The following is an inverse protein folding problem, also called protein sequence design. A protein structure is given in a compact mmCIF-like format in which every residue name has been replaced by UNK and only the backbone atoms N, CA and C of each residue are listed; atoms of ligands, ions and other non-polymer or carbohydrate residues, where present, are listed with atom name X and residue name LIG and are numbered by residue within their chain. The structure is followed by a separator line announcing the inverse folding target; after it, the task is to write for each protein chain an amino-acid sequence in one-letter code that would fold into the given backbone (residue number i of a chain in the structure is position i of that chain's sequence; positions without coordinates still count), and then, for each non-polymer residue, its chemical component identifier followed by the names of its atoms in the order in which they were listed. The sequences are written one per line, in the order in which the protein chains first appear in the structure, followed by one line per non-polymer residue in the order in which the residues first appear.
data_IF_412290283180
#
_entry.id   IF_412290283180
#
_cell.length_a   1.000
_cell.length_b   1.000
_cell.length_c   1.000
_cell.angle_alpha   90.00
_cell.angle_beta   90.00
_cell.angle_gamma   90.00
#
_symmetry.space_group_name_H-M   'P 1'
#
loop_
_entity.id
_entity.type
_entity.pdbx_description
1 polymer ?
#
# COMPACT_ATOMS: atom_id res chain seq x y z
N UNK A 1 -0.36 18.94 -11.17
CA UNK A 1 -1.86 18.53 -11.47
C UNK A 1 -1.75 19.41 -12.98
N UNK A 2 -0.65 19.64 -13.43
CA UNK A 2 -0.71 21.01 -14.92
C UNK A 2 -0.33 20.00 -15.92
N UNK A 3 -0.11 19.24 -15.88
CA UNK A 3 0.69 18.73 -17.17
C UNK A 3 -0.22 17.97 -18.15
N UNK A 4 -1.29 17.24 -17.86
CA UNK A 4 -2.42 16.60 -18.43
C UNK A 4 -3.69 17.10 -19.33
N UNK A 5 -3.37 18.45 -18.70
CA UNK A 5 -4.23 19.12 -18.96
C UNK A 5 -3.69 20.25 -20.71
N UNK A 6 -2.67 20.52 -20.04
CA UNK A 6 -1.43 21.35 -21.19
C UNK A 6 -1.53 20.36 -22.55
N UNK A 7 -1.70 18.97 -22.53
CA UNK A 7 -1.69 18.12 -23.79
C UNK A 7 -2.89 17.68 -24.14
N UNK A 8 -4.02 17.90 -23.74
CA UNK A 8 -5.41 17.99 -24.12
C UNK A 8 -5.73 19.52 -24.76
N UNK A 9 -4.85 20.46 -24.27
CA UNK A 9 -4.95 21.65 -25.41
C UNK A 9 -4.03 21.79 -26.72
N UNK A 10 -3.42 20.56 -26.68
CA UNK A 10 -2.64 20.67 -28.44
C UNK A 10 -1.01 21.58 -27.38
N UNK A 11 -0.73 21.43 -26.41
CA UNK A 11 0.66 22.01 -26.82
C UNK A 11 1.94 21.09 -26.46
N UNK A 12 2.69 21.40 -27.34
CA UNK A 12 3.64 20.76 -27.41
C UNK A 12 4.59 20.08 -26.25
N UNK A 13 4.85 18.64 -27.07
CA UNK A 13 5.61 18.36 -25.87
C UNK A 13 6.59 18.61 -25.25
N UNK A 14 7.82 19.52 -25.93
CA UNK A 14 8.28 20.24 -24.94
C UNK A 14 7.83 21.30 -24.15
N UNK A 15 6.69 21.88 -24.45
CA UNK A 15 5.69 22.78 -23.55
C UNK A 15 5.79 22.47 -22.24
N UNK A 16 5.15 20.91 -22.74
CA UNK A 16 4.87 19.95 -21.20
C UNK A 16 5.72 19.30 -20.32
N UNK A 17 7.07 19.22 -21.10
CA UNK A 17 8.09 19.03 -20.27
C UNK A 17 8.67 20.11 -19.35
N UNK A 18 8.68 20.89 -20.39
CA UNK A 18 9.14 22.63 -19.35
C UNK A 18 8.39 22.97 -18.44
N UNK A 19 6.75 22.88 -18.47
CA UNK A 19 6.27 23.02 -17.28
C UNK A 19 6.48 21.91 -16.30
N UNK A 20 6.29 20.54 -16.31
CA UNK A 20 7.02 19.68 -15.76
C UNK A 20 8.61 20.04 -14.68
N UNK A 21 9.42 20.17 -15.55
CA UNK A 21 10.46 20.90 -15.01
C UNK A 21 10.39 21.64 -14.00
N UNK A 22 9.37 22.46 -13.87
CA UNK A 22 8.86 23.78 -13.22
C UNK A 22 8.19 23.02 -12.11
N UNK A 23 7.82 21.99 -11.67
CA UNK A 23 7.27 21.53 -10.96
C UNK A 23 8.16 21.04 -9.74
N UNK A 24 8.50 21.47 -8.55
CA UNK A 24 8.85 21.23 -7.48
C UNK A 24 9.12 19.99 -6.63
N UNK A 25 7.20 18.94 -6.93
CA UNK A 25 7.40 18.47 -5.94
C UNK A 25 8.26 17.54 -5.93
N UNK A 26 8.94 16.87 -6.50
CA UNK A 26 9.93 16.27 -6.38
C UNK A 26 11.18 16.92 -7.51
N UNK A 27 12.60 16.57 -6.54
CA UNK A 27 13.70 17.62 -6.85
C UNK A 27 14.32 16.78 -7.94
N UNK A 28 14.58 15.49 -7.95
CA UNK A 28 14.83 14.03 -8.58
C UNK A 28 14.38 14.21 -9.71
N UNK A 29 13.07 13.94 -10.10
CA UNK A 29 11.83 14.31 -11.16
C UNK A 29 12.40 15.31 -11.91
N UNK A 30 12.26 16.42 -11.41
CA UNK A 30 12.05 17.73 -12.09
C UNK A 30 13.43 18.39 -12.49
N UNK A 31 14.69 17.81 -11.62
CA UNK A 31 16.13 17.30 -12.25
C UNK A 31 16.35 16.70 -13.88
N UNK A 32 15.50 15.21 -13.96
CA UNK A 32 15.24 14.65 -15.26
C UNK A 32 14.64 15.61 -16.20
N UNK A 33 14.04 16.24 -15.79
CA UNK A 33 12.81 17.08 -16.90
C UNK A 33 13.89 17.78 -17.65
N UNK A 34 14.45 18.69 -16.63
CA UNK A 34 15.54 19.61 -17.28
C UNK A 34 16.80 19.06 -18.12
N UNK A 35 17.50 18.05 -17.40
CA UNK A 35 18.09 16.92 -18.68
C UNK A 35 17.65 17.09 -19.78
N UNK A 36 16.25 16.60 -19.68
CA UNK A 36 15.75 16.21 -21.36
C UNK A 36 15.61 17.42 -22.31
N UNK A 37 15.64 18.73 -21.12
CA UNK A 37 15.30 19.87 -21.90
C UNK A 37 16.80 20.62 -22.38
N UNK A 38 17.46 20.64 -21.25
CA UNK A 38 18.99 20.54 -21.82
C UNK A 38 19.77 19.62 -23.03
N UNK A 39 19.17 18.53 -23.27
CA UNK A 39 19.80 17.43 -24.26
C UNK A 39 18.76 18.12 -25.42
N UNK A 40 17.83 18.69 -25.62
CA UNK A 40 16.99 19.04 -26.47
C UNK A 40 17.41 20.27 -27.16
N UNK A 41 17.49 21.54 -26.14
CA UNK A 41 17.80 22.92 -26.42
C UNK A 41 19.21 23.14 -26.85
N UNK A 42 20.21 22.16 -25.86
CA UNK A 42 21.87 22.89 -25.72
C UNK A 42 22.85 21.01 -26.71
N UNK A 43 21.77 20.06 -26.51
CA UNK A 43 22.04 19.04 -27.22
C UNK A 43 21.90 18.78 -28.67
N UNK A 44 20.93 19.17 -28.91
CA UNK A 44 20.71 19.64 -30.64
C UNK A 44 19.67 17.86 -30.82
N UNK A 45 19.33 17.64 -29.63
CA UNK A 45 18.72 15.90 -29.91
C UNK A 45 17.14 16.07 -29.85
N UNK A 46 16.41 15.30 -31.10
CA UNK A 46 14.69 14.84 -30.99
C UNK A 46 14.32 14.49 -29.89
N UNK A 47 13.43 14.73 -29.32
CA UNK A 47 12.60 15.27 -28.25
C UNK A 47 12.79 13.60 -27.58
N UNK A 48 12.11 12.65 -28.74
CA UNK A 48 11.35 11.20 -28.65
C UNK A 48 13.26 10.74 -28.00
N UNK A 49 14.08 11.15 -28.77
CA UNK A 49 15.57 10.35 -28.79
C UNK A 49 15.97 10.66 -27.30
N UNK A 50 16.00 12.24 -26.66
CA UNK A 50 16.09 13.05 -25.52
C UNK A 50 15.27 11.68 -24.01
N UNK A 51 13.94 11.47 -24.35
CA UNK A 51 12.86 11.01 -23.46
C UNK A 51 13.53 9.27 -23.78
N UNK A 52 14.38 8.73 -24.30
CA UNK A 52 14.75 7.70 -24.60
C UNK A 52 16.01 7.63 -23.36
N UNK A 53 16.71 8.23 -23.78
CA UNK A 53 18.21 8.53 -22.70
C UNK A 53 17.61 8.73 -21.72
N UNK A 54 16.74 9.50 -20.71
CA UNK A 54 16.17 9.86 -19.91
C UNK A 54 15.79 8.46 -19.23
N UNK A 55 15.28 7.22 -20.05
CA UNK A 55 14.43 6.04 -19.55
C UNK A 55 15.60 5.39 -19.20
N UNK A 56 16.34 5.03 -20.02
CA UNK A 56 17.63 4.39 -19.71
C UNK A 56 18.53 4.54 -18.82
N UNK A 57 18.53 5.90 -17.62
CA UNK A 57 19.45 6.86 -16.99
C UNK A 57 18.84 6.63 -15.37
N UNK A 58 17.21 6.27 -15.51
CA UNK A 58 16.70 6.74 -14.54
C UNK A 58 15.31 5.03 -14.19
N UNK A 59 16.24 4.10 -12.94
CA UNK A 59 16.03 3.06 -12.76
C UNK A 59 14.04 2.91 -12.22
N UNK A 60 14.05 3.58 -12.22
CA UNK A 60 12.48 3.12 -12.03
C UNK A 60 11.58 2.69 -13.20
N UNK A 61 10.68 1.77 -13.21
CA UNK A 61 9.63 1.05 -13.77
C UNK A 61 8.60 2.13 -14.30
N UNK A 62 8.01 2.27 -13.40
CA UNK A 62 7.10 3.13 -13.56
C UNK A 62 6.75 4.85 -14.07
N UNK A 63 8.22 4.99 -13.85
CA UNK A 63 9.14 6.31 -14.96
C UNK A 63 9.41 5.86 -16.45
N UNK A 64 9.91 4.61 -17.03
CA UNK A 64 9.87 3.99 -17.71
C UNK A 64 8.93 3.65 -18.72
N UNK A 65 7.90 3.24 -17.91
CA UNK A 65 6.27 3.16 -18.60
C UNK A 65 5.78 4.17 -18.38
N UNK A 66 5.40 5.20 -18.11
CA UNK A 66 5.12 6.52 -18.59
C UNK A 66 5.34 7.34 -19.52
N UNK A 67 6.98 7.20 -19.63
CA UNK A 67 7.97 8.17 -20.51
C UNK A 67 8.05 7.22 -21.62
N UNK A 68 7.78 5.97 -21.74
CA UNK A 68 7.79 5.58 -22.58
C UNK A 68 6.14 5.61 -23.40
N UNK A 69 5.23 5.39 -23.06
CA UNK A 69 3.55 5.70 -23.18
C UNK A 69 3.68 7.43 -24.05
N UNK A 70 4.75 8.26 -23.49
CA UNK A 70 4.28 9.31 -24.21
C UNK A 70 4.86 9.48 -25.34
N UNK A 71 6.46 8.37 -25.15
CA UNK A 71 7.07 8.57 -27.07
C UNK A 71 6.32 7.65 -27.88
N UNK A 72 5.45 6.75 -27.33
CA UNK A 72 4.71 6.01 -28.52
C UNK A 72 3.44 6.60 -28.98
N UNK A 73 3.09 7.28 -28.34
CA UNK A 73 1.45 8.00 -28.40
C UNK A 73 2.05 9.24 -28.74
N UNK A 74 3.05 9.89 -29.10
CA UNK A 74 3.54 10.80 -29.74
C UNK A 74 3.36 10.72 -31.52
N UNK A 75 4.10 9.39 -31.17
CA UNK A 75 4.62 8.47 -32.72
C UNK A 75 2.98 8.52 -33.23
N UNK A 76 2.16 7.90 -32.24
CA UNK A 76 0.84 7.43 -33.56
C UNK A 76 0.05 8.36 -33.86
N UNK A 77 -0.33 9.56 -33.24
CA UNK A 77 -1.08 10.86 -33.08
C UNK A 77 -2.43 10.63 -32.80
N UNK A 78 -2.23 9.32 -31.76
CA UNK A 78 -3.36 9.61 -30.65
C UNK A 78 -3.02 10.11 -29.76
N UNK A 79 -4.77 11.18 -29.23
CA UNK A 79 -4.32 11.98 -28.02
C UNK A 79 -3.91 11.14 -27.28
N UNK A 80 -2.25 11.78 -26.84
CA UNK A 80 -1.50 11.56 -25.65
C UNK A 80 -2.46 12.09 -24.68
N UNK A 81 -2.85 12.97 -24.42
CA UNK A 81 -3.82 12.99 -22.95
C UNK A 81 -4.18 11.91 -22.22
N UNK A 82 -5.06 11.32 -23.07
CA UNK A 82 -6.32 9.95 -23.10
C UNK A 82 -5.65 9.03 -22.86
N UNK A 83 -4.52 8.84 -23.42
CA UNK A 83 -3.57 7.78 -22.66
C UNK A 83 -2.87 7.61 -21.55
N UNK A 84 -2.33 9.22 -21.39
CA UNK A 84 -2.10 9.47 -19.99
C UNK A 84 -3.27 9.01 -19.15
N UNK A 85 -4.06 9.56 -19.28
CA UNK A 85 -5.27 9.60 -18.32
C UNK A 85 -5.71 8.00 -18.30
N UNK A 86 -6.08 7.15 -19.16
CA UNK A 86 -6.25 6.23 -18.38
C UNK A 86 -5.16 5.28 -17.93
N UNK A 87 -3.83 5.58 -18.14
CA UNK A 87 -2.89 5.02 -17.02
C UNK A 87 -2.67 5.78 -15.53
N UNK A 88 -3.33 7.10 -15.51
CA UNK A 88 -3.74 7.48 -14.30
C UNK A 88 -4.32 6.84 -13.32
N UNK A 89 -5.72 7.02 -14.52
CA UNK A 89 -6.94 6.09 -13.73
C UNK A 89 -6.62 4.67 -13.27
N UNK A 90 -5.32 3.79 -13.70
CA UNK A 90 -5.20 2.53 -13.41
C UNK A 90 -4.20 2.71 -11.88
N UNK A 91 -3.66 3.67 -12.30
CA UNK A 91 -2.34 3.92 -11.15
C UNK A 91 -3.23 4.40 -10.26
N UNK A 92 -4.42 5.26 -10.06
CA UNK A 92 -5.29 5.41 -9.11
C UNK A 92 -5.85 4.32 -7.92
N UNK A 93 -6.81 3.89 -9.15
CA UNK A 93 -7.12 2.70 -8.93
C UNK A 93 -6.88 1.25 -8.05
N UNK A 94 -5.43 0.94 -8.69
CA UNK A 94 -4.70 0.46 -8.38
C UNK A 94 -3.89 0.60 -6.82
N UNK A 95 -3.93 1.78 -6.30
CA UNK A 95 -3.46 2.42 -5.27
C UNK A 95 -4.73 1.95 -4.13
N UNK A 96 -6.01 2.78 -4.31
CA UNK A 96 -7.39 2.29 -3.65
C UNK A 96 -7.30 1.14 -3.06
N UNK A 97 -7.58 -0.02 -4.50
CA UNK A 97 -7.02 -1.41 -4.05
C UNK A 97 -6.37 -2.28 -3.42
N UNK A 98 -5.03 -1.42 -3.07
CA UNK A 98 -4.23 -1.73 -2.53
C UNK A 98 -4.75 -1.34 -1.07
N UNK A 99 -4.72 -0.36 -0.64
CA UNK A 99 -5.17 0.63 0.40
C UNK A 99 -6.29 -0.40 1.00
N UNK A 100 -7.44 -0.78 -0.03
CA UNK A 100 -8.44 -0.90 0.59
C UNK A 100 -8.05 -2.73 1.51
N UNK A 101 -7.24 -3.48 0.25
CA UNK A 101 -6.92 -4.78 0.87
C UNK A 101 -6.35 -4.39 2.20
N UNK A 102 -5.10 -3.92 2.02
CA UNK A 102 -4.85 -3.17 3.95
C UNK A 102 -5.37 -3.41 4.92
N UNK A 103 -6.91 -2.47 4.39
CA UNK A 103 -7.69 -2.12 5.81
C UNK A 103 -8.75 -3.72 6.33
N UNK A 104 -8.68 -4.26 4.62
CA UNK A 104 -9.49 -5.45 4.62
C UNK A 104 -8.52 -6.42 5.60
N UNK A 105 -7.64 -6.83 5.45
CA UNK A 105 -6.25 -8.08 6.16
C UNK A 105 -6.04 -6.87 7.88
N UNK A 106 -5.87 -5.84 8.31
CA UNK A 106 -6.44 -5.29 9.19
C UNK A 106 -7.94 -5.74 10.21
N UNK A 107 -8.98 -5.38 9.21
CA UNK A 107 -10.60 -5.70 9.76
C UNK A 107 -10.47 -6.85 10.13
N UNK A 108 -10.25 -8.39 9.38
CA UNK A 108 -10.07 -9.19 9.81
C UNK A 108 -9.20 -9.51 10.95
N UNK A 109 -7.89 -9.38 11.20
CA UNK A 109 -7.05 -9.44 12.33
C UNK A 109 -7.65 -8.96 13.85
N UNK A 110 -8.43 -7.86 13.35
CA UNK A 110 -9.50 -7.35 14.70
C UNK A 110 -10.33 -8.19 15.18
N UNK A 111 -10.99 -8.59 14.16
CA UNK A 111 -11.75 -9.90 14.47
C UNK A 111 -11.40 -10.68 14.93
N UNK A 112 -9.81 -11.67 14.49
CA UNK A 112 -10.03 -12.54 15.33
C UNK A 112 -9.12 -11.99 16.69
N UNK A 113 -8.30 -10.79 16.82
CA UNK A 113 -8.32 -10.61 18.08
C UNK A 113 -9.68 -10.60 19.16
N UNK A 114 -10.69 -9.61 18.56
CA UNK A 114 -11.71 -9.94 19.67
C UNK A 114 -12.59 -11.01 19.79
N UNK A 115 -12.33 -12.29 18.61
CA UNK A 115 -12.79 -13.46 19.08
C UNK A 115 -11.91 -14.18 20.46
N UNK A 116 -10.63 -14.51 19.65
CA UNK A 116 -9.49 -15.06 20.83
C UNK A 116 -9.60 -14.50 21.86
N UNK A 117 -9.40 -12.92 22.28
CA UNK A 117 -8.54 -12.52 23.46
C UNK A 117 -9.55 -11.70 24.09
N UNK A 118 -10.75 -11.74 23.75
CA UNK A 118 -11.96 -11.32 24.29
C UNK A 118 -13.07 -11.99 24.50
N UNK A 119 -13.52 -12.68 23.47
CA UNK A 119 -14.70 -13.32 23.48
C UNK A 119 -14.42 -14.70 24.10
N UNK A 120 -13.79 -15.50 23.59
CA UNK A 120 -13.01 -16.88 23.89
C UNK A 120 -12.64 -16.96 25.74
N UNK A 121 -11.88 -15.78 26.45
CA UNK A 121 -11.65 -16.04 27.56
C UNK A 121 -13.08 -15.44 28.56
N UNK A 122 -13.81 -14.65 27.85
CA UNK A 122 -15.25 -14.26 28.27
C UNK A 122 -16.25 -15.59 28.93
N UNK A 123 -16.32 -16.14 27.43
CA UNK A 123 -16.97 -17.53 27.35
C UNK A 123 -16.17 -18.54 28.49
N UNK A 124 -14.52 -18.62 28.71
CA UNK A 124 -14.59 -19.52 29.73
C UNK A 124 -14.65 -19.51 31.17
N UNK A 125 -14.79 -18.30 31.66
CA UNK A 125 -15.26 -17.49 32.65
C UNK A 125 -16.36 -17.80 32.96
N UNK A 126 -17.70 -17.21 32.25
CA UNK A 126 -18.65 -17.80 32.24
C UNK A 126 -18.91 -19.14 32.24
N UNK A 127 -18.64 -20.25 31.71
CA UNK A 127 -18.48 -21.53 31.91
C UNK A 127 -18.02 -21.91 33.35
N UNK A 128 -16.55 -21.50 33.81
CA UNK A 128 -16.28 -21.92 35.08
C UNK A 128 -17.08 -21.26 35.99
N UNK A 129 -17.76 -19.88 36.02
CA UNK A 129 -18.74 -19.53 37.02
C UNK A 129 -19.71 -20.10 37.02
N UNK A 130 -20.90 -20.47 35.87
CA UNK A 130 -21.96 -21.59 36.01
C UNK A 130 -21.62 -22.85 36.43
N UNK A 131 -20.39 -23.51 36.53
CA UNK A 131 -20.24 -25.19 36.58
C UNK A 131 -19.64 -24.89 37.87
N UNK A 132 -18.80 -23.79 38.47
CA UNK A 132 -18.55 -23.39 39.76
C UNK A 132 -19.07 -24.59 40.78
N UNK A 133 -20.73 -24.55 41.31
CA UNK A 133 -21.52 -24.78 42.29
C UNK A 133 -21.53 -26.70 41.84
N UNK A 134 -21.04 -27.56 40.58
CA UNK A 134 -21.02 -28.54 40.42
C UNK A 134 -19.56 -29.25 41.66
N UNK A 135 -18.94 -28.77 41.50
CA UNK A 135 -17.54 -28.79 42.16
C UNK A 135 -16.47 -28.87 40.70
N UNK A 136 -15.11 -29.27 41.16
CA UNK A 136 -13.62 -29.32 40.58
C UNK A 136 -13.82 -29.35 39.57
N UNK A 137 -13.46 -29.61 38.23
CA UNK A 137 -13.17 -29.98 36.81
C UNK A 137 -11.85 -31.09 37.14
N UNK A 138 -12.07 -32.17 36.67
CA UNK A 138 -11.37 -33.47 37.05
C UNK A 138 -11.00 -33.43 34.92
N UNK A 139 -9.65 -33.69 34.85
CA UNK A 139 -9.07 -33.62 33.51
C UNK A 139 -7.40 -34.84 33.75
N UNK A 140 -8.34 -35.90 34.04
CA UNK A 140 -7.36 -36.83 34.03
C UNK A 140 -6.84 -37.14 35.48
N UNK A 141 -5.35 -36.78 35.88
CA UNK A 141 -5.26 -36.69 37.20
C UNK A 141 -5.03 -35.50 37.73
N UNK A 142 -5.36 -34.13 36.98
CA UNK A 142 -5.35 -32.86 37.41
C UNK A 142 -6.59 -32.36 37.95
N UNK A 143 -6.90 -32.62 39.16
CA UNK A 143 -8.32 -31.47 39.58
C UNK A 143 -7.84 -30.02 39.50
N UNK A 144 -8.34 -29.05 38.89
CA UNK A 144 -8.94 -27.76 37.99
C UNK A 144 -9.42 -27.58 39.38
N UNK A 145 -9.57 -26.71 40.35
CA UNK A 145 -10.35 -26.08 41.11
C UNK A 145 -10.72 -24.70 39.93
N UNK A 146 -12.22 -24.27 40.33
CA UNK A 146 -12.62 -23.04 39.74
C UNK A 146 -11.65 -21.77 39.21
N UNK A 147 -11.50 -21.43 40.88
CA UNK A 147 -10.58 -20.42 40.98
C UNK A 147 -9.20 -20.35 40.04
N UNK A 148 -8.47 -21.51 40.41
CA UNK A 148 -7.34 -21.85 39.37
C UNK A 148 -7.45 -21.81 37.58
N UNK A 149 -8.51 -22.16 37.36
CA UNK A 149 -8.80 -22.05 36.06
C UNK A 149 -9.37 -20.53 35.27
N UNK A 150 -9.89 -20.03 36.57
CA UNK A 150 -10.33 -18.28 36.30
C UNK A 150 -8.63 -17.43 36.54
N UNK A 151 -7.88 -18.14 37.34
CA UNK A 151 -6.37 -17.17 37.49
C UNK A 151 -5.54 -17.86 35.90
N UNK A 152 -5.90 -19.33 35.60
CA UNK A 152 -4.70 -18.97 34.56
C UNK A 152 -5.61 -18.56 33.48
N UNK A 153 -6.95 -18.78 32.95
CA UNK A 153 -7.69 -17.80 32.08
C UNK A 153 -6.71 -16.00 32.19
N UNK A 154 -7.13 -15.66 33.03
CA UNK A 154 -6.98 -13.69 33.27
C UNK A 154 -4.76 -13.75 33.39
N UNK A 155 -4.68 -14.56 34.21
CA UNK A 155 -3.20 -14.14 34.41
C UNK A 155 -1.90 -14.90 33.14
N UNK A 156 -2.50 -15.90 32.44
CA UNK A 156 -1.38 -16.66 31.95
C UNK A 156 -2.21 -16.39 30.28
N UNK A 157 -3.20 -17.00 30.25
CA UNK A 157 -4.13 -17.21 28.54
C UNK A 157 -4.27 -15.43 27.90
N UNK A 158 -4.61 -14.43 29.01
CA UNK A 158 -4.93 -13.23 28.05
C UNK A 158 -3.88 -12.55 27.87
N UNK A 159 -2.61 -12.62 28.62
CA UNK A 159 -1.52 -11.97 27.91
C UNK A 159 -0.41 -12.51 27.00
N UNK A 160 -0.68 -13.80 26.96
CA UNK A 160 -0.55 -14.92 25.69
C UNK A 160 -0.99 -14.54 24.42
N UNK A 161 -1.91 -14.86 24.75
CA UNK A 161 -2.90 -14.47 23.49
C UNK A 161 -2.75 -12.99 22.85
N UNK A 162 -2.83 -11.71 23.84
CA UNK A 162 -2.08 -10.83 23.53
C UNK A 162 -1.07 -10.43 22.71
N UNK A 163 -0.02 -11.26 23.16
CA UNK A 163 1.34 -11.16 22.89
C UNK A 163 1.21 -11.76 21.30
N UNK A 164 0.43 -12.55 21.24
CA UNK A 164 0.39 -13.35 19.84
C UNK A 164 -0.15 -12.83 19.07
N UNK A 165 -1.36 -12.32 19.35
CA UNK A 165 -1.86 -11.01 18.47
C UNK A 165 -1.41 -10.11 18.12
N UNK A 166 -0.20 -9.32 19.07
CA UNK A 166 0.67 -7.99 18.46
C UNK A 166 1.74 -8.49 17.86
N UNK A 167 2.12 -10.39 17.33
CA UNK A 167 3.46 -10.64 16.40
C UNK A 167 2.58 -10.73 14.97
N UNK A 168 1.00 -11.06 15.88
CA UNK A 168 0.36 -11.22 13.88
C UNK A 168 -0.01 -10.21 13.07
N UNK A 169 -0.09 -9.39 14.05
CA UNK A 169 -0.56 -7.65 13.44
C UNK A 169 1.17 -7.11 12.74
N UNK A 170 2.15 -7.36 13.63
CA UNK A 170 3.26 -6.64 13.50
C UNK A 170 4.14 -7.46 12.25
N UNK A 171 4.04 -8.92 12.63
CA UNK A 171 4.44 -9.59 11.02
C UNK A 171 3.75 -9.45 9.77
N UNK A 172 2.16 -9.34 9.78
CA UNK A 172 1.73 -8.84 8.76
C UNK A 172 1.57 -7.63 8.02
N UNK A 173 2.01 -6.58 9.01
CA UNK A 173 2.00 -4.86 8.60
C UNK A 173 3.32 -4.91 8.07
N UNK A 174 4.26 -5.98 8.39
CA UNK A 174 5.60 -5.54 8.04
C UNK A 174 5.68 -6.48 6.31
N UNK A 175 4.63 -7.24 6.32
CA UNK A 175 4.93 -7.37 4.71
C UNK A 175 4.33 -6.91 4.17
N UNK A 176 3.15 -5.63 4.07
CA UNK A 176 2.70 -5.47 3.13
C UNK A 176 2.94 -3.99 3.23
#
# INVERSE_FOLDING_TARGET
MTAIPLLASNATLIDVINTLALVKRDPEIAREFRIILRDVREGGLDVVSAIRRSIERVPSQVYADIMGLLVESYRVSSNVADVLFLKLDYLIRNRFNRLRSTTQTLSFLLEIYLVMVLLLPILLVLMVITLSPLGPIYLGPLQLDPTLVLIITLLIYAPIMGYVSYILIDSTMSSI
#
